data_IF_419941275805
#
_entry.id   IF_419941275805
#
_cell.length_a   1.000
_cell.length_b   1.000
_cell.length_c   1.000
_cell.angle_alpha   90.00
_cell.angle_beta   90.00
_cell.angle_gamma   90.00
#
_symmetry.space_group_name_H-M   'P 1'
#
loop_
_entity.id
_entity.type
_entity.pdbx_description
1 polymer ?
#
# COMPACT_ATOMS: atom_id res chain seq x y z
N UNK A 1 -17.71 8.09 -6.36
CA UNK A 1 -17.69 8.78 -5.25
C UNK A 1 -17.37 10.87 -5.67
N UNK A 2 -17.01 11.25 -6.56
CA UNK A 2 -16.74 12.60 -6.61
C UNK A 2 -18.06 13.31 -7.37
N UNK A 3 -18.72 12.32 -7.79
CA UNK A 3 -20.29 12.85 -8.33
C UNK A 3 -21.67 11.88 -7.71
N UNK A 4 -20.86 11.19 -6.72
CA UNK A 4 -22.44 11.07 -5.77
C UNK A 4 -23.00 9.98 -6.91
N UNK A 5 -22.52 8.54 -7.57
CA UNK A 5 -22.58 7.64 -8.04
C UNK A 5 -22.82 6.29 -6.73
N UNK A 6 -22.03 6.79 -5.75
CA UNK A 6 -21.70 5.94 -4.62
C UNK A 6 -21.54 7.01 -3.31
N UNK A 7 -22.05 6.69 -2.27
CA UNK A 7 -22.14 7.39 -0.85
C UNK A 7 -20.48 6.50 -0.42
N UNK A 8 -20.55 5.89 -0.71
CA UNK A 8 -19.14 5.52 0.23
C UNK A 8 -18.39 4.57 -0.48
N UNK A 9 -16.94 4.64 -1.09
CA UNK A 9 -15.94 3.82 -0.74
C UNK A 9 -14.64 3.46 -0.47
N UNK A 10 -13.98 2.54 -0.93
CA UNK A 10 -12.42 2.44 -0.52
C UNK A 10 -12.00 2.46 -1.75
N UNK A 11 -10.46 3.02 -2.04
CA UNK A 11 -10.10 2.99 -2.99
C UNK A 11 -8.45 2.95 -2.71
N UNK A 12 -7.62 2.81 -3.37
CA UNK A 12 -6.19 2.96 -2.97
C UNK A 12 -5.40 4.10 -3.71
N UNK A 13 -4.50 4.80 -3.48
CA UNK A 13 -4.04 5.98 -3.57
C UNK A 13 -2.99 6.05 -4.79
N UNK A 14 -2.12 5.15 -4.89
CA UNK A 14 -1.27 4.73 -5.83
C UNK A 14 -2.02 4.09 -7.11
N UNK A 15 -3.56 3.59 -7.28
CA UNK A 15 -4.12 3.88 -8.73
C UNK A 15 -4.04 5.53 -9.09
N UNK A 16 -4.57 6.66 -8.46
CA UNK A 16 -4.57 7.50 -8.48
C UNK A 16 -3.94 8.74 -8.37
N UNK A 17 -2.44 8.49 -8.14
CA UNK A 17 -1.42 8.98 -7.68
C UNK A 17 -1.90 10.89 -8.37
N UNK A 18 -2.31 10.96 -9.49
CA UNK A 18 -2.42 12.40 -9.85
C UNK A 18 -3.53 12.88 -9.04
N UNK A 19 -4.36 12.46 -8.79
CA UNK A 19 -5.72 12.99 -7.82
C UNK A 19 -5.64 12.93 -6.62
N UNK A 20 -4.24 12.11 -5.96
CA UNK A 20 -4.19 12.08 -4.43
C UNK A 20 -3.27 11.90 -4.25
N UNK A 21 -1.86 12.95 -4.69
CA UNK A 21 -0.98 12.88 -4.41
C UNK A 21 -0.37 13.27 -2.98
N UNK A 22 -1.15 13.73 -2.32
CA UNK A 22 -0.74 14.12 -0.71
C UNK A 22 -0.55 12.96 -0.07
N UNK A 23 -1.44 11.91 0.12
CA UNK A 23 -1.36 10.70 0.61
C UNK A 23 -0.60 9.93 0.02
N UNK A 24 -0.01 9.80 -0.71
CA UNK A 24 1.20 9.13 -1.78
C UNK A 24 2.38 8.82 -0.90
N UNK A 25 2.61 9.94 0.11
CA UNK A 25 3.79 9.81 0.92
C UNK A 25 3.76 8.52 1.90
N UNK A 26 2.63 8.21 1.81
CA UNK A 26 2.90 6.60 2.58
C UNK A 26 3.09 5.49 2.08
N UNK A 27 3.09 5.22 0.32
CA UNK A 27 3.63 4.51 -0.31
C UNK A 27 4.95 5.05 -0.89
N UNK A 28 5.56 5.72 -0.56
CA UNK A 28 7.25 6.08 -0.70
C UNK A 28 7.92 5.10 0.06
N UNK A 29 8.80 4.25 -0.64
CA UNK A 29 9.81 3.25 -0.44
C UNK A 29 10.38 3.57 0.94
N UNK A 30 10.73 2.44 1.46
CA UNK A 30 11.58 2.28 2.84
C UNK A 30 11.31 3.04 3.90
N UNK A 31 9.58 3.51 4.17
CA UNK A 31 10.06 4.62 5.32
C UNK A 31 10.01 4.28 6.86
N UNK A 32 10.39 2.96 6.68
CA UNK A 32 10.82 2.50 8.12
C UNK A 32 9.33 2.30 8.76
N UNK A 33 8.57 2.32 8.97
CA UNK A 33 7.60 1.93 9.37
C UNK A 33 7.55 0.16 9.24
N UNK A 34 7.56 -0.11 10.72
CA UNK A 34 7.98 -1.65 10.50
C UNK A 34 6.51 -2.47 10.96
N UNK A 35 5.40 -1.78 11.84
CA UNK A 35 4.35 -2.61 11.87
C UNK A 35 3.04 -1.88 11.34
N UNK A 36 1.76 -2.77 12.05
CA UNK A 36 0.43 -2.70 11.31
C UNK A 36 0.53 -1.17 12.56
N UNK A 37 0.25 -1.21 14.07
CA UNK A 37 0.05 -0.07 14.60
C UNK A 37 0.56 1.68 14.33
N UNK A 38 2.30 1.10 14.02
CA UNK A 38 3.38 2.33 13.14
C UNK A 38 2.02 2.77 11.70
N UNK A 39 1.54 1.93 11.34
CA UNK A 39 0.85 2.17 9.89
C UNK A 39 -0.33 3.01 9.84
N UNK A 40 -1.27 2.31 10.97
CA UNK A 40 -2.29 2.82 11.76
C UNK A 40 -2.01 4.77 12.37
N UNK A 41 -0.82 4.87 13.02
CA UNK A 41 -0.33 6.55 13.57
C UNK A 41 -0.16 7.22 12.65
N UNK A 42 0.39 7.14 11.57
CA UNK A 42 1.52 7.81 10.65
C UNK A 42 0.09 7.89 9.27
N UNK A 43 -0.39 6.86 9.21
CA UNK A 43 -1.74 7.18 8.17
C UNK A 43 -2.58 7.92 8.96
N UNK A 44 -2.87 8.08 10.07
CA UNK A 44 -3.67 9.08 10.41
C UNK A 44 -3.23 10.07 10.84
N UNK A 45 -2.27 10.71 10.83
CA UNK A 45 -1.19 11.80 10.97
C UNK A 45 -1.48 12.28 9.12
N UNK A 46 -1.23 11.65 8.44
CA UNK A 46 -0.95 12.46 6.97
C UNK A 46 -2.56 12.77 6.83
N UNK A 47 -3.57 11.89 6.74
CA UNK A 47 -5.35 11.69 6.32
C UNK A 47 -5.56 13.07 7.41
N UNK A 48 -4.87 13.39 8.32
CA UNK A 48 -5.54 14.71 9.28
C UNK A 48 -4.48 15.93 8.90
N UNK A 49 -3.55 16.16 7.90
CA UNK A 49 -2.78 17.06 7.22
C UNK A 49 -3.78 18.06 6.48
N UNK A 50 -3.98 19.36 6.57
CA UNK A 50 -4.78 20.12 6.57
C UNK A 50 -4.78 19.97 4.37
N UNK A 51 -3.70 19.67 3.80
CA UNK A 51 -3.18 19.34 2.33
C UNK A 51 -4.03 17.84 1.72
N UNK A 52 -3.78 17.42 2.73
CA UNK A 52 -4.58 16.05 2.43
C UNK A 52 -6.42 16.18 2.51
N UNK A 53 -6.86 16.74 3.32
CA UNK A 53 -8.28 17.11 3.71
C UNK A 53 -8.44 17.89 2.28
N UNK A 54 -7.53 18.85 1.95
CA UNK A 54 -8.63 20.09 0.92
C UNK A 54 -8.05 18.83 -0.33
N UNK A 55 -7.45 18.26 -0.51
CA UNK A 55 -7.05 17.94 -2.19
C UNK A 55 -7.96 16.55 -1.83
N UNK A 56 -8.54 15.99 -1.08
CA UNK A 56 -9.59 15.31 -0.92
C UNK A 56 -11.09 15.87 -1.42
N UNK A 57 -11.48 16.86 -0.41
CA UNK A 57 -12.72 18.31 -0.63
C UNK A 57 -12.76 18.45 -1.84
N UNK A 58 -11.63 18.50 -2.93
CA UNK A 58 -11.70 18.72 -4.37
C UNK A 58 -12.51 17.78 -5.18
N UNK A 59 -12.43 16.37 -4.58
CA UNK A 59 -13.00 15.43 -5.43
C UNK A 59 -14.81 14.77 -4.46
N UNK A 60 -14.92 15.88 -3.85
CA UNK A 60 -16.20 16.01 -2.86
C UNK A 60 -16.28 14.95 -2.26
N UNK A 61 -15.40 14.27 -1.74
CA UNK A 61 -14.51 13.04 -0.77
C UNK A 61 -14.24 13.99 0.78
N UNK A 62 -14.57 12.86 1.49
CA UNK A 62 -13.89 13.29 3.19
C UNK A 62 -13.17 11.28 3.65
N UNK A 63 -12.07 11.15 4.20
CA UNK A 63 -12.02 10.29 5.12
C UNK A 63 -12.83 9.70 5.96
N UNK A 64 -13.53 8.71 6.07
CA UNK A 64 -14.49 8.25 7.03
C UNK A 64 -13.19 7.53 7.82
N UNK A 65 -12.21 6.49 7.11
CA UNK A 65 -11.87 5.44 7.67
C UNK A 65 -9.93 5.10 6.87
N UNK A 66 -9.28 5.05 7.71
CA UNK A 66 -7.88 4.79 7.40
C UNK A 66 -7.99 3.08 7.20
N UNK A 67 -7.41 2.67 6.41
CA UNK A 67 -7.11 1.40 6.24
C UNK A 67 -5.58 0.83 5.76
N UNK A 68 -4.81 0.98 7.08
CA UNK A 68 -3.25 0.48 6.81
C UNK A 68 -2.88 -0.44 6.52
N UNK A 69 -2.07 -0.97 5.50
CA UNK A 69 -1.84 -2.09 4.97
C UNK A 69 -0.52 -2.71 5.93
N UNK A 70 0.42 -3.90 6.21
CA UNK A 70 1.33 -4.18 6.39
C UNK A 70 1.93 -3.72 5.08
N UNK A 71 3.58 -4.30 5.68
CA UNK A 71 4.69 -4.03 4.67
C UNK A 71 4.04 -5.70 3.52
N UNK A 72 4.11 -4.71 2.56
CA UNK A 72 4.51 -5.83 0.92
C UNK A 72 5.45 -6.32 1.20
N UNK A 73 5.09 -7.83 0.79
CA UNK A 73 6.51 -8.92 0.08
C UNK A 73 5.47 -9.86 -1.37
N UNK A 74 7.09 -10.39 -1.60
CA UNK A 74 6.58 -10.85 -3.22
C UNK A 74 6.15 -12.37 -2.88
N UNK A 75 5.48 -12.91 -3.37
CA UNK A 75 5.55 -13.87 -4.44
C UNK A 75 5.32 -14.12 -5.34
N UNK A 76 6.04 -15.46 -5.96
CA UNK A 76 6.65 -15.66 -6.96
C UNK A 76 6.66 -17.09 -7.23
N UNK A 77 7.02 -17.33 -9.12
CA UNK A 77 7.03 -18.51 -9.57
C UNK A 77 8.45 -18.63 -9.83
N UNK A 78 8.56 -20.01 -10.07
CA UNK A 78 9.88 -20.37 -10.58
C UNK A 78 11.12 -20.11 -9.21
N UNK A 79 12.43 -19.71 -9.74
CA UNK A 79 13.50 -20.09 -8.42
C UNK A 79 13.29 -18.66 -7.70
N UNK A 80 13.67 -19.08 -6.70
CA UNK A 80 13.43 -17.28 -5.52
C UNK A 80 14.69 -16.06 -5.94
N UNK A 81 13.81 -15.09 -6.28
CA UNK A 81 14.42 -14.24 -5.90
C UNK A 81 15.16 -13.32 -4.68
N UNK A 82 16.89 -13.70 -4.66
CA UNK A 82 17.57 -13.27 -3.62
C UNK A 82 18.29 -12.68 -3.16
N UNK A 83 18.74 -12.49 -4.51
CA UNK A 83 19.79 -11.51 -4.87
C UNK A 83 19.32 -9.82 -5.58
N UNK A 84 20.35 -8.82 -5.45
CA UNK A 84 19.64 -7.63 -6.12
C UNK A 84 19.78 -7.66 -7.65
N UNK A 85 20.74 -8.54 -8.49
CA UNK A 85 20.42 -8.71 -10.15
C UNK A 85 19.28 -9.97 -9.98
N UNK A 86 18.35 -10.57 -9.48
CA UNK A 86 17.78 -11.62 -9.69
C UNK A 86 16.26 -10.01 -9.83
N UNK A 87 15.98 -8.91 -9.30
CA UNK A 87 15.30 -8.20 -9.76
C UNK A 87 15.63 -7.58 -11.13
N UNK A 88 16.90 -7.90 -11.84
CA UNK A 88 17.08 -7.12 -13.15
C UNK A 88 15.93 -7.78 -14.30
N UNK A 89 15.32 -6.85 -14.88
CA UNK A 89 13.98 -8.03 -16.07
C UNK A 89 13.06 -8.73 -15.46
N UNK A 90 13.02 -8.54 -13.79
CA UNK A 90 11.61 -9.16 -12.87
C UNK A 90 10.30 -8.69 -13.09
N UNK A 91 9.67 -9.05 -13.82
CA UNK A 91 8.25 -8.51 -14.21
C UNK A 91 7.44 -8.72 -12.88
N UNK A 92 7.31 -7.96 -12.03
CA UNK A 92 6.17 -7.67 -11.12
C UNK A 92 5.21 -6.66 -11.39
N UNK A 93 3.93 -7.23 -10.76
CA UNK A 93 2.82 -6.76 -10.42
C UNK A 93 3.44 -5.80 -9.11
N UNK A 94 3.44 -4.52 -9.57
CA UNK A 94 3.46 -3.62 -8.29
C UNK A 94 2.72 -2.02 -8.89
N UNK A 95 2.04 -1.12 -7.57
CA UNK A 95 2.01 -0.21 -7.66
C UNK A 95 2.30 1.03 -7.04
N UNK A 96 1.81 2.13 -7.59
CA UNK A 96 2.84 3.00 -6.87
C UNK A 96 3.81 3.61 -6.67
N UNK A 97 4.86 4.01 -5.48
CA UNK A 97 5.71 3.24 -4.78
C UNK A 97 6.44 2.51 -4.83
N UNK A 98 5.80 1.35 -4.59
CA UNK A 98 6.15 0.07 -4.82
C UNK A 98 6.64 -0.08 -6.50
N UNK A 99 6.03 0.14 -7.08
CA UNK A 99 6.58 0.30 -8.26
C UNK A 99 7.85 1.00 -8.96
N UNK A 100 7.80 1.90 -8.63
CA UNK A 100 8.65 2.73 -8.65
C UNK A 100 10.07 2.42 -8.19
N UNK A 101 9.92 1.65 -7.00
CA UNK A 101 11.22 0.79 -6.36
C UNK A 101 11.49 -0.25 -6.71
N UNK A 102 10.63 -0.84 -7.63
CA UNK A 102 10.93 -2.43 -8.15
C UNK A 102 11.97 -1.90 -9.50
N UNK A 103 11.02 -0.77 -10.02
CA UNK A 103 11.90 -0.09 -11.53
C UNK A 103 13.35 0.39 -11.25
N UNK A 104 13.56 0.77 -10.02
CA UNK A 104 15.16 1.72 -9.90
C UNK A 104 15.89 0.46 -9.27
N UNK A 105 15.72 -0.45 -8.96
CA UNK A 105 16.06 -2.29 -8.51
C UNK A 105 16.17 -2.75 -10.02
N UNK A 106 15.72 -2.30 -11.48
CA UNK A 106 15.84 -3.29 -12.35
C UNK A 106 15.01 -3.79 -13.25
N UNK A 107 14.01 -3.80 -12.30
CA UNK A 107 12.28 -4.67 -12.62
C UNK A 107 11.96 -3.79 -13.71
N UNK A 108 10.55 -4.87 -14.00
CA UNK A 108 9.62 -4.62 -14.82
C UNK A 108 7.97 -4.34 -14.22
N UNK A 109 7.98 -3.14 -13.43
CA UNK A 109 6.74 -3.13 -13.32
C UNK A 109 5.73 -2.96 -13.79
N UNK A 110 4.34 -3.98 -13.48
CA UNK A 110 2.91 -3.45 -14.08
C UNK A 110 1.98 -3.11 -13.62
N UNK A 111 1.28 -2.50 -13.53
CA UNK A 111 0.24 -1.75 -12.27
C UNK A 111 -1.11 -2.05 -13.16
N UNK A 112 -1.28 -3.49 -12.77
CA UNK A 112 -2.73 -3.69 -12.80
C UNK A 112 -3.47 -4.00 -11.55
N UNK A 113 -4.97 -3.73 -12.00
CA UNK A 113 -6.01 -4.16 -10.40
C UNK A 113 -5.40 -5.33 -9.57
N UNK A 114 -5.51 -5.39 -8.56
CA UNK A 114 -5.79 -6.31 -7.31
C UNK A 114 -6.62 -7.68 -7.83
N UNK A 115 -7.70 -7.08 -8.57
CA UNK A 115 -8.33 -8.43 -9.14
C UNK A 115 -7.86 -8.97 -10.43
N UNK A 116 -7.30 -8.49 -11.20
CA UNK A 116 -6.52 -8.91 -11.96
C UNK A 116 -5.16 -9.53 -11.83
N UNK A 117 -4.53 -9.71 -10.71
CA UNK A 117 -2.95 -9.63 -10.35
C UNK A 117 -2.89 -11.92 -10.34
N UNK A 118 -4.11 -12.17 -10.31
CA UNK A 118 -3.96 -13.83 -10.56
C UNK A 118 -3.89 -14.06 -11.53
N UNK A 119 -4.38 -13.68 -12.68
CA UNK A 119 -4.58 -13.73 -14.26
C UNK A 119 -3.09 -12.76 -14.88
N UNK A 120 -2.77 -12.27 -14.44
CA UNK A 120 -1.88 -11.65 -14.85
C UNK A 120 -0.23 -12.49 -14.25
N UNK A 121 -0.50 -13.33 -13.36
CA UNK A 121 0.72 -14.21 -12.71
C UNK A 121 0.43 -15.46 -13.55
N UNK A 122 -0.83 -15.83 -13.71
CA UNK A 122 -1.63 -17.29 -14.59
C UNK A 122 -1.08 -16.93 -16.14
N UNK A 123 -1.32 -16.10 -16.99
CA UNK A 123 -0.72 -15.91 -18.21
C UNK A 123 0.51 -15.35 -18.74
N UNK A 124 1.75 -15.49 -17.17
CA UNK A 124 3.01 -15.19 -17.32
C UNK A 124 2.89 -13.81 -17.82
N UNK A 125 2.18 -12.20 -17.53
CA UNK A 125 2.62 -10.82 -18.03
C UNK A 125 3.22 -10.87 -16.74
N UNK A 126 3.11 -11.60 -15.54
CA UNK A 126 4.02 -11.31 -14.32
C UNK A 126 4.60 -12.29 -13.71
N UNK A 127 6.13 -12.07 -13.23
CA UNK A 127 6.85 -13.11 -12.68
C UNK A 127 6.43 -13.69 -11.58
N UNK A 128 6.13 -12.32 -10.55
CA UNK A 128 6.11 -12.26 -8.93
C UNK A 128 4.82 -10.98 -9.03
N UNK A 129 4.37 -11.00 -7.44
CA UNK A 129 2.99 -10.00 -7.16
C UNK A 129 3.81 -9.78 -5.54
N UNK A 130 3.26 -8.25 -5.38
CA UNK A 130 3.89 -7.25 -4.53
C UNK A 130 2.37 -7.19 -3.82
N UNK A 131 2.40 -7.81 -2.97
CA UNK A 131 0.71 -7.73 -1.81
C UNK A 131 1.27 -8.16 -0.20
N UNK A 132 0.66 -7.32 0.72
CA UNK A 132 0.36 -7.70 1.76
C UNK A 132 -0.35 -9.32 1.94
N UNK A 133 -0.55 -10.11 3.45
CA UNK A 133 -0.57 -11.38 3.71
C UNK A 133 -2.13 -11.55 2.71
N UNK A 134 -3.01 -10.35 3.31
CA UNK A 134 -4.68 -10.85 3.06
C UNK A 134 -4.78 -10.82 1.37
N UNK A 135 -4.27 -9.89 0.97
CA UNK A 135 -4.30 -9.86 -0.58
C UNK A 135 -3.96 -11.28 -1.16
N UNK A 136 -2.62 -11.40 -0.72
CA UNK A 136 -1.95 -12.93 -1.64
C UNK A 136 -3.09 -13.93 -1.18
N UNK A 137 -4.06 -13.91 -0.43
CA UNK A 137 -5.38 -15.16 0.13
C UNK A 137 -6.40 -14.45 -0.68
N UNK A 138 -6.89 -13.60 -0.67
CA UNK A 138 -7.96 -12.81 -1.20
C UNK A 138 -8.06 -13.15 -2.63
N UNK A 139 -6.90 -12.51 -3.22
CA UNK A 139 -6.98 -12.60 -4.95
C UNK A 139 -6.24 -13.88 -5.71
N UNK A 140 -6.15 -15.20 -4.71
CA UNK A 140 -5.45 -16.52 -4.93
C UNK A 140 -3.81 -15.98 -5.27
N UNK A 141 -3.45 -15.30 -5.29
CA UNK A 141 -2.34 -15.28 -5.64
C UNK A 141 -0.46 -16.71 -5.56
N UNK A 142 -1.57 -16.66 -4.03
CA UNK A 142 -0.36 -17.16 -2.89
C UNK A 142 -0.72 -18.83 -3.46
N UNK A 143 -2.17 -19.32 -4.35
CA UNK A 143 -2.25 -20.68 -4.81
C UNK A 143 -1.58 -20.90 -6.41
N UNK A 144 -0.53 -19.91 -7.24
CA UNK A 144 0.39 -19.85 -7.78
C UNK A 144 1.67 -19.73 -7.52
N UNK A 145 2.09 -19.22 -6.25
CA UNK A 145 3.24 -19.23 -5.89
C UNK A 145 4.43 -20.13 -5.29
N UNK A 146 5.66 -20.38 -5.78
CA UNK A 146 6.40 -21.30 -5.28
C UNK A 146 7.33 -21.12 -3.74
N UNK A 147 7.44 -19.92 -4.09
CA UNK A 147 7.93 -18.58 -2.91
C UNK A 147 7.16 -17.87 -2.28
N UNK A 148 7.92 -17.07 -1.23
CA UNK A 148 7.16 -15.88 -0.77
C UNK A 148 8.36 -15.05 -0.08
N UNK A 149 9.43 -13.80 -0.08
CA UNK A 149 9.82 -13.06 0.42
C UNK A 149 9.40 -12.69 2.32
N UNK A 150 9.80 -12.97 2.85
CA UNK A 150 9.91 -12.75 4.47
C UNK A 150 9.77 -11.59 4.99
N UNK A 151 11.04 -10.68 4.17
CA UNK A 151 11.64 -9.73 5.24
C UNK A 151 12.09 -8.60 4.12
N UNK A 152 11.75 -8.55 2.79
CA UNK A 152 12.07 -7.74 1.70
C UNK A 152 11.90 -6.02 2.24
N UNK A 153 9.75 -6.08 2.29
CA UNK A 153 9.44 -5.13 2.78
C UNK A 153 9.66 -3.15 2.63
N UNK A 154 9.67 -3.25 0.96
CA UNK A 154 10.00 -2.36 0.63
C UNK A 154 9.25 -1.20 0.59
N UNK A 155 7.79 -1.28 0.96
CA UNK A 155 6.97 -0.41 1.57
C UNK A 155 5.59 -0.97 1.31
N UNK A 156 4.71 -0.18 1.49
CA UNK A 156 3.03 -0.58 1.42
C UNK A 156 2.16 0.35 0.63
N UNK A 157 0.48 0.02 0.23
CA UNK A 157 -0.30 0.94 -0.04
C UNK A 157 -1.16 1.09 0.78
N UNK A 158 -1.97 2.58 0.22
CA UNK A 158 -2.95 3.07 1.95
C UNK A 158 -4.36 2.80 0.60
N UNK A 159 -5.03 2.40 1.37
CA UNK A 159 -6.56 1.90 0.52
C UNK A 159 -7.19 2.57 1.44
N UNK A 160 -7.48 4.02 1.68
CA UNK A 160 -8.86 4.99 2.50
C UNK A 160 -10.20 4.35 2.61
N UNK A 161 -10.92 4.08 3.59
CA UNK A 161 -12.16 4.43 3.53
C UNK A 161 -13.04 5.58 3.14
N UNK A 162 -13.73 6.63 2.12
CA UNK A 162 -13.94 7.64 2.07
C UNK A 162 -15.73 8.05 1.74
N UNK A 163 -16.30 8.61 2.23
CA UNK A 163 -17.57 9.55 1.93
C UNK A 163 -17.84 10.62 0.81
N UNK A 164 -18.76 10.29 0.57
CA UNK A 164 -18.98 11.89 -0.35
C UNK A 164 -19.59 12.97 0.42
N UNK A 165 -18.84 14.00 0.26
CA UNK A 165 -19.24 15.51 1.28
C UNK A 165 -20.64 15.24 1.39
N UNK A 166 -21.65 15.54 0.04
CA UNK A 166 -22.64 16.02 0.22
C UNK A 166 -23.82 14.95 0.65
N UNK A 167 -23.10 13.39 0.19
CA UNK A 167 -24.20 12.04 0.98
C UNK A 167 -24.11 12.49 2.51
N UNK A 168 -22.45 12.48 3.19
CA UNK A 168 -22.63 12.83 4.76
C UNK A 168 -23.54 13.94 5.37
N UNK A 169 -23.15 15.05 4.37
CA UNK A 169 -23.81 16.03 4.87
C UNK A 169 -25.87 16.26 4.91
N UNK A 170 -26.27 15.21 4.41
CA UNK A 170 -27.38 14.65 3.92
C UNK A 170 -27.90 13.78 5.09
N UNK A 171 -26.96 13.43 5.75
CA UNK A 171 -27.28 12.56 6.89
C UNK A 171 -27.70 13.86 8.14
N UNK A 172 -29.01 12.78 8.82
CA UNK A 172 -29.17 13.78 10.22
C UNK A 172 -27.64 13.55 11.35
N UNK A 173 -27.75 14.33 12.38
CA UNK A 173 -26.75 14.26 13.34
C UNK A 173 -26.76 13.45 13.71
N UNK A 174 -27.63 12.50 14.40
CA UNK A 174 -27.52 11.30 15.05
C UNK A 174 -27.00 9.93 14.19
N UNK A 175 -27.16 10.27 12.57
CA UNK A 175 -26.62 9.37 11.69
C UNK A 175 -25.17 9.53 11.93
N UNK A 176 -25.03 11.08 11.24
CA UNK A 176 -23.18 11.34 11.25
C UNK A 176 -22.47 10.60 12.72
N UNK A 177 -23.47 10.87 13.83
CA UNK A 177 -22.66 10.49 14.83
C UNK A 177 -22.41 9.19 15.18
N UNK A 178 -23.59 8.29 14.67
CA UNK A 178 -23.25 7.02 14.80
C UNK A 178 -22.13 6.45 13.78
N UNK A 179 -22.07 7.02 12.39
CA UNK A 179 -21.00 6.59 11.47
C UNK A 179 -19.76 6.84 11.98
N UNK A 180 -19.76 8.52 12.21
CA UNK A 180 -18.25 8.59 12.70
C UNK A 180 -17.90 7.63 14.22
N UNK A 181 -18.82 7.36 15.35
CA UNK A 181 -18.48 7.10 16.29
C UNK A 181 -18.25 5.15 15.83
N UNK A 182 -18.34 4.73 14.70
CA UNK A 182 -17.79 3.45 14.50
C UNK A 182 -16.70 3.05 13.79
N UNK A 183 -15.90 4.35 13.53
CA UNK A 183 -14.55 4.13 13.01
C UNK A 183 -13.59 3.78 13.51
N UNK A 184 -13.97 3.82 15.27
CA UNK A 184 -12.44 3.15 15.44
C UNK A 184 -12.71 1.95 15.94
N UNK A 185 -13.74 1.39 16.53
CA UNK A 185 -14.01 -0.08 16.42
C UNK A 185 -14.03 -0.87 15.39
N UNK A 186 -14.02 -0.20 13.95
CA UNK A 186 -14.12 -0.80 12.69
C UNK A 186 -12.33 -1.37 12.73
N UNK A 187 -12.04 0.07 13.09
CA UNK A 187 -10.01 0.13 12.75
C UNK A 187 -9.82 -0.88 14.07
N UNK A 188 -10.16 -1.52 15.41
CA UNK A 188 -9.73 -2.00 16.11
C UNK A 188 -10.26 -3.40 15.74
N UNK A 189 -11.08 -3.56 15.11
CA UNK A 189 -11.59 -5.08 14.70
C UNK A 189 -10.79 -5.66 13.80
N UNK A 190 -10.46 -4.28 12.58
CA UNK A 190 -9.73 -4.57 11.25
C UNK A 190 -8.33 -4.70 11.58
N UNK A 191 -7.22 -4.22 12.86
CA UNK A 191 -6.14 -4.36 13.61
C UNK A 191 -5.65 -6.31 13.83
N UNK A 192 -7.38 -6.23 14.89
CA UNK A 192 -6.61 -7.51 15.89
C UNK A 192 -6.98 -8.78 15.00
N UNK A 193 -7.71 -8.60 14.02
CA UNK A 193 -8.01 -9.59 12.47
C UNK A 193 -6.69 -9.61 11.79
N UNK A 194 -6.39 -8.78 11.62
CA UNK A 194 -5.22 -8.82 10.44
C UNK A 194 -3.61 -9.56 11.42
N UNK A 195 -3.75 -8.94 12.65
CA UNK A 195 -2.79 -9.60 13.90
C UNK A 195 -2.58 -11.36 13.94
N UNK A 196 -4.29 -11.75 14.13
CA UNK A 196 -4.25 -13.30 13.57
C UNK A 196 -3.69 -13.63 12.27
N UNK A 197 -3.73 -12.94 11.17
CA UNK A 197 -3.62 -13.81 10.26
C UNK A 197 -1.86 -13.84 10.39
N UNK A 198 -1.40 -12.99 11.05
CA UNK A 198 0.02 -12.71 10.47
C UNK A 198 0.65 -13.77 11.51
N UNK A 199 0.04 -14.03 12.51
CA UNK A 199 0.22 -15.13 13.39
C UNK A 199 0.27 -16.70 12.56
N UNK A 200 -0.64 -16.38 11.70
CA UNK A 200 -1.20 -17.62 10.72
C UNK A 200 -0.30 -18.49 10.30
N UNK A 201 0.57 -17.07 9.52
CA UNK A 201 0.79 -16.92 7.85
C UNK A 201 1.81 -18.00 7.62
N UNK A 202 3.10 -18.48 8.38
CA UNK A 202 3.83 -19.32 8.06
C UNK A 202 3.43 -20.75 8.31
N UNK A 203 1.69 -20.95 8.66
CA UNK A 203 0.89 -22.73 8.71
C UNK A 203 0.42 -22.47 6.99
N UNK A 204 0.08 -21.25 6.56
CA UNK A 204 -0.71 -21.04 5.17
C UNK A 204 0.27 -21.15 4.65
N UNK A 205 1.54 -20.60 4.38
CA UNK A 205 2.80 -21.03 2.97
C UNK A 205 2.49 -22.97 3.39
N UNK A 206 2.76 -23.28 4.28
CA UNK A 206 3.37 -24.49 4.57
C UNK A 206 2.17 -25.60 3.70
N UNK A 207 0.78 -24.93 4.57
CA UNK A 207 -0.15 -25.62 3.66
C UNK A 207 -0.34 -25.83 2.27
N UNK A 208 -0.16 -24.55 1.69
CA UNK A 208 0.36 -24.03 0.40
C UNK A 208 1.37 -24.66 -0.53
N UNK A 209 2.66 -25.30 0.35
CA UNK A 209 3.59 -25.55 -0.29
C UNK A 209 4.66 -24.47 -0.79
N UNK A 210 3.98 -22.99 -0.29
CA UNK A 210 5.50 -22.12 -0.46
C UNK A 210 6.06 -22.14 0.01
N UNK A 211 7.75 -22.01 -0.19
CA UNK A 211 8.95 -21.79 0.59
C UNK A 211 9.29 -20.06 0.80
N UNK A 212 9.46 -20.58 2.22
CA UNK A 212 9.48 -19.39 2.93
C UNK A 212 11.01 -18.32 2.48
N UNK A 213 11.29 -17.29 2.03
CA UNK A 213 12.45 -16.94 1.48
C UNK A 213 13.07 -15.76 2.35
N UNK A 214 14.25 -15.56 2.81
CA UNK A 214 14.38 -14.37 3.27
C UNK A 214 16.21 -13.78 2.79
N UNK A 215 15.37 -12.58 2.62
CA UNK A 215 16.98 -11.88 2.01
C UNK A 215 17.67 -11.24 2.74
N UNK A 216 18.66 -11.11 2.34
CA UNK A 216 19.93 -11.01 3.29
C UNK A 216 20.12 -9.23 3.38
N UNK A 217 20.27 -8.58 4.66
CA UNK A 217 20.70 -7.55 4.72
C UNK A 217 21.14 -6.65 4.07
N UNK A 218 22.26 -7.48 3.54
CA UNK A 218 22.97 -6.89 2.41
C UNK A 218 21.97 -6.21 0.73
N UNK A 219 21.13 -6.78 0.52
CA UNK A 219 20.52 -6.89 -0.56
C UNK A 219 19.79 -5.96 -0.35
N UNK A 220 18.71 -6.32 0.73
CA UNK A 220 18.10 -5.08 1.41
C UNK A 220 18.31 -4.18 1.34
N UNK A 221 20.08 -3.49 1.82
CA UNK A 221 20.56 -2.12 2.20
C UNK A 221 20.54 -1.62 0.46
N UNK A 222 20.99 -2.90 -0.39
CA UNK A 222 21.35 -2.65 -1.54
C UNK A 222 20.01 -2.08 -2.52
N UNK A 223 19.24 -2.76 -2.61
CA UNK A 223 17.37 -2.26 -2.64
C UNK A 223 17.36 -0.84 -2.21
N UNK A 224 17.40 -0.31 -0.80
CA UNK A 224 17.25 0.80 -0.38
C UNK A 224 17.87 2.17 -0.46
N UNK A 225 19.54 2.15 -1.02
CA UNK A 225 19.91 2.78 -1.59
C UNK A 225 19.79 3.08 -3.02
N UNK A 226 19.36 2.79 -4.02
CA UNK A 226 18.42 2.44 -4.96
C UNK A 226 17.41 3.47 -4.85
N UNK A 227 16.13 2.89 -4.42
CA UNK A 227 15.21 3.15 -4.51
C UNK A 227 14.78 4.26 -3.49
N UNK A 228 15.08 4.24 -1.88
CA UNK A 228 14.32 4.84 -1.00
C UNK A 228 14.50 6.77 -0.90
N UNK A 229 15.70 7.37 -1.18
CA UNK A 229 16.13 8.88 -1.18
C UNK A 229 16.14 8.93 -2.34
N UNK A 230 16.45 8.59 -3.83
CA UNK A 230 16.07 9.26 -5.06
C UNK A 230 14.75 9.05 -5.07
N UNK A 231 14.07 8.17 -5.09
CA UNK A 231 12.28 8.33 -5.26
C UNK A 231 11.64 9.03 -3.95
N UNK A 232 12.39 9.50 -2.96
CA UNK A 232 11.54 10.72 -1.61
C UNK A 232 12.23 12.12 -2.42
N UNK A 233 13.15 12.43 -2.79
CA UNK A 233 13.53 13.30 -2.91
C UNK A 233 13.22 13.91 -4.51
N UNK A 234 13.03 13.06 -5.07
CA UNK A 234 12.20 13.40 -6.59
C UNK A 234 10.14 13.44 -6.04
N UNK A 235 10.00 12.78 -5.32
CA UNK A 235 8.60 13.26 -4.94
C UNK A 235 8.24 14.11 -4.01
N UNK A 236 9.04 14.50 -3.19
CA UNK A 236 9.40 16.03 -2.64
C UNK A 236 9.40 17.20 -3.51
N UNK A 237 10.23 17.03 -4.35
CA UNK A 237 10.46 17.56 -5.74
C UNK A 237 9.32 17.97 -6.33
N UNK A 238 8.57 17.26 -6.56
CA UNK A 238 7.34 17.34 -7.39
C UNK A 238 6.24 17.67 -6.78
N UNK A 239 6.01 17.63 -5.69
CA UNK A 239 5.03 17.90 -4.80
C UNK A 239 4.84 19.61 -4.47
N UNK A 240 6.66 19.95 -4.27
CA UNK A 240 6.84 21.61 -4.03
C UNK A 240 6.43 22.14 -5.13
N UNK A 241 7.17 21.54 -6.71
CA UNK A 241 6.70 22.30 -8.10
C UNK A 241 5.04 22.73 -8.25
N UNK A 242 4.27 21.49 -7.33
CA UNK A 242 2.89 22.24 -7.66
C UNK A 242 2.03 22.86 -6.25
N UNK A 243 3.08 23.40 -5.63
CA UNK A 243 2.64 24.19 -4.76
C UNK A 243 2.48 23.45 -3.03
N UNK A 244 2.48 22.00 -3.50
CA UNK A 244 1.96 21.61 -2.15
C UNK A 244 2.94 20.64 -1.27
N UNK A 245 3.13 20.71 0.48
CA UNK A 245 4.39 20.43 1.07
C UNK A 245 4.73 19.44 1.43
N UNK A 246 5.94 19.21 0.28
CA UNK A 246 5.93 18.01 -0.01
C UNK A 246 7.14 17.66 1.41
N UNK A 247 8.15 18.43 1.42
CA UNK A 247 9.29 17.99 2.82
C UNK A 247 8.16 18.25 4.24
N UNK A 248 7.44 18.97 4.23
CA UNK A 248 6.48 18.61 5.57
C UNK A 248 5.66 17.68 5.78
N UNK A 249 5.37 16.91 4.56
CA UNK A 249 4.58 15.37 4.84
C UNK A 249 5.72 14.41 5.24
N UNK A 250 6.51 14.52 4.46
CA UNK A 250 7.93 13.32 4.97
C UNK A 250 7.59 13.19 6.15
N UNK A 251 8.44 14.69 6.63
CA UNK A 251 9.20 14.69 7.72
C UNK A 251 8.19 14.61 8.81
N UNK A 252 6.26 14.56 8.54
CA UNK A 252 5.10 14.42 9.60
C UNK A 252 5.36 12.15 9.49
N UNK A 253 5.48 12.21 8.29
CA UNK A 253 6.15 10.31 8.25
C UNK A 253 6.86 10.01 9.02
N UNK A 254 8.22 10.79 9.01
CA UNK A 254 9.64 10.28 10.06
C UNK A 254 9.23 10.70 11.25
N UNK A 255 8.53 11.51 12.13
CA UNK A 255 8.21 11.94 13.69
C UNK A 255 7.53 10.76 14.53
#
# INVERSE_FOLDING_TARGET
ISIGAFEMAQFCAGYHADKNRVVTVLELPFLGVENLAQEVAVSAAVYAHPAATEEMAQWNAKLLMTSPMPQYNLVGTGEPRTTLSDFEGMRVRATGGLGKAFAAAGSVPTSVTATEAYQAMESGLVDTVAFAQHAHLSFGTINQADWWTANLNPGTVNCPVVVNIDAYESLSDAHREALDGSVQEALDHYVANYGELLAKWDSVLAEKGVTKVEISADVIDAFRAKAADPIRDTWIADMEAQGLPGQELYDLVMS
#
